data_IF_072219329016
#
_entry.id   IF_072219329016
#
_cell.length_a   1.000
_cell.length_b   1.000
_cell.length_c   1.000
_cell.angle_alpha   90.00
_cell.angle_beta   90.00
_cell.angle_gamma   90.00
#
_symmetry.space_group_name_H-M   'P 1'
#
loop_
_entity.id
_entity.type
_entity.pdbx_description
1 polymer ?
#
# COMPACT_ATOMS: atom_id res chain seq x y z
N UNK A 1 -7.78 10.55 -5.42
CA UNK A 1 -6.49 9.75 -6.65
C UNK A 1 -7.33 9.93 -8.08
N UNK A 2 -6.34 9.39 -8.89
CA UNK A 2 -7.06 9.12 -10.65
C UNK A 2 -7.25 7.60 -10.56
N UNK A 3 -8.26 7.31 -11.39
CA UNK A 3 -8.33 5.79 -11.91
C UNK A 3 -7.21 5.02 -12.01
N UNK A 4 -6.18 6.00 -13.45
CA UNK A 4 -5.17 5.12 -13.99
C UNK A 4 -4.04 5.27 -12.15
N UNK A 5 -4.00 5.93 -11.33
CA UNK A 5 -2.79 6.04 -10.04
C UNK A 5 -3.22 5.17 -9.48
N UNK A 6 -4.44 4.79 -9.48
CA UNK A 6 -4.79 3.47 -8.17
C UNK A 6 -4.91 2.66 -8.80
N UNK A 7 -4.34 2.15 -10.59
CA UNK A 7 -4.07 0.93 -11.14
C UNK A 7 -3.08 0.56 -10.94
N UNK A 8 -1.85 1.44 -11.26
CA UNK A 8 -0.46 1.65 -10.64
C UNK A 8 -0.16 0.97 -9.31
N UNK A 9 -1.06 2.03 -8.47
CA UNK A 9 -1.15 1.58 -7.20
C UNK A 9 -1.14 0.00 -6.62
N UNK A 10 -1.75 -0.43 -7.30
CA UNK A 10 -2.39 -2.30 -6.89
C UNK A 10 -1.67 -2.73 -7.41
N UNK A 11 -0.93 -2.42 -8.55
CA UNK A 11 0.46 -2.96 -9.22
C UNK A 11 1.20 -3.13 -8.19
N UNK A 12 1.97 -1.75 -7.76
CA UNK A 12 3.25 -2.22 -6.34
C UNK A 12 2.47 -2.88 -5.36
N UNK A 13 1.75 -2.93 -5.06
CA UNK A 13 1.52 -3.69 -3.41
C UNK A 13 1.84 -5.08 -4.21
N UNK A 14 1.00 -5.53 -4.71
CA UNK A 14 0.63 -6.57 -5.44
C UNK A 14 1.99 -7.37 -6.03
N UNK A 15 2.95 -6.39 -6.01
CA UNK A 15 4.68 -6.40 -6.51
C UNK A 15 5.34 -6.90 -4.91
N UNK A 16 4.91 -6.04 -4.53
CA UNK A 16 6.07 -5.78 -2.86
C UNK A 16 5.13 -7.27 -2.02
N UNK A 17 4.17 -7.64 -2.27
CA UNK A 17 3.35 -8.70 -1.32
C UNK A 17 3.85 -10.28 -2.12
N UNK A 18 3.98 -10.39 -3.37
CA UNK A 18 4.16 -11.43 -3.90
C UNK A 18 5.11 -11.99 -4.62
N UNK A 19 6.20 -11.13 -5.76
CA UNK A 19 7.17 -10.87 -5.83
C UNK A 19 8.31 -10.67 -5.22
N UNK A 20 7.87 -9.44 -4.54
CA UNK A 20 9.42 -8.67 -3.80
C UNK A 20 9.87 -10.22 -2.77
N UNK A 21 10.31 -10.69 -2.76
CA UNK A 21 10.96 -11.58 -1.93
C UNK A 21 12.20 -11.82 -1.10
N UNK A 22 12.59 -12.22 0.29
CA UNK A 22 13.93 -11.91 0.66
C UNK A 22 14.83 -12.82 -0.07
N UNK A 23 15.84 -12.73 -0.26
CA UNK A 23 16.67 -14.12 -1.01
C UNK A 23 17.06 -15.27 0.01
N UNK A 24 16.68 -16.38 -0.38
CA UNK A 24 16.85 -17.45 0.31
C UNK A 24 18.07 -18.22 0.40
N UNK A 25 18.79 -17.66 0.41
CA UNK A 25 20.67 -17.92 0.75
C UNK A 25 21.29 -16.90 1.73
N UNK A 26 19.98 -15.40 2.73
CA UNK A 26 20.43 -14.28 3.86
C UNK A 26 19.52 -14.97 5.33
N UNK A 27 19.54 -14.69 6.01
CA UNK A 27 18.75 -14.94 7.05
C UNK A 27 17.38 -13.90 7.21
N UNK A 28 16.46 -14.60 7.38
CA UNK A 28 14.79 -13.62 7.15
C UNK A 28 15.07 -12.38 7.36
N UNK A 29 14.83 -11.69 6.97
CA UNK A 29 14.66 -9.90 7.59
C UNK A 29 13.80 -10.11 8.89
N UNK A 30 14.06 -9.68 9.99
CA UNK A 30 13.41 -9.19 11.56
C UNK A 30 12.15 -8.68 11.05
N UNK A 31 12.25 -7.01 10.08
CA UNK A 31 11.53 -6.39 10.06
C UNK A 31 10.28 -7.14 8.75
N UNK A 32 10.46 -8.19 8.27
CA UNK A 32 9.44 -8.69 7.24
C UNK A 32 8.04 -8.42 7.47
N UNK A 33 7.63 -9.34 8.92
CA UNK A 33 6.67 -8.75 9.20
C UNK A 33 5.53 -7.50 9.28
N UNK A 34 6.69 -6.43 9.48
CA UNK A 34 6.00 -5.14 9.97
C UNK A 34 5.86 -4.43 8.55
N UNK A 35 7.24 -4.64 8.11
CA UNK A 35 7.07 -4.11 6.30
C UNK A 35 5.52 -5.12 5.60
N UNK A 36 5.29 -6.00 5.40
CA UNK A 36 3.95 -6.98 5.17
C UNK A 36 2.68 -6.01 5.69
N UNK A 37 2.85 -5.74 7.21
CA UNK A 37 1.47 -5.18 7.60
C UNK A 37 1.27 -3.59 7.47
N UNK A 38 2.47 -2.95 7.30
CA UNK A 38 2.16 -1.81 6.21
C UNK A 38 1.47 -1.89 5.06
N UNK A 39 2.06 -2.75 4.08
CA UNK A 39 1.53 -2.95 2.79
C UNK A 39 0.24 -3.50 3.31
N UNK A 40 -0.05 -4.39 3.62
CA UNK A 40 -1.97 -5.15 4.01
C UNK A 40 -2.57 -3.40 4.52
N UNK A 41 -2.27 -2.55 5.00
CA UNK A 41 -2.71 -1.20 5.18
C UNK A 41 -3.56 -0.65 4.08
N UNK A 42 -2.18 -0.60 3.52
CA UNK A 42 -2.24 0.45 1.89
C UNK A 42 -3.31 -0.35 1.14
N UNK A 43 -3.89 -1.58 1.24
CA UNK A 43 -4.51 -2.35 0.41
C UNK A 43 -5.99 -1.79 0.80
N UNK A 44 -5.86 -2.27 2.28
CA UNK A 44 -7.26 -1.59 2.60
C UNK A 44 -7.59 -0.48 2.68
N UNK A 45 -6.80 0.69 2.77
CA UNK A 45 -6.98 2.06 2.33
C UNK A 45 -7.17 2.19 0.97
N UNK A 46 -6.34 1.77 -0.43
CA UNK A 46 -6.45 1.83 -1.46
C UNK A 46 -7.71 1.26 -2.28
N UNK A 47 -8.55 0.25 -1.01
CA UNK A 47 -10.09 -0.27 -1.54
C UNK A 47 -11.02 0.50 -1.10
N UNK A 48 -10.90 0.80 -0.07
CA UNK A 48 -12.05 2.08 0.64
C UNK A 48 -11.59 3.80 -0.36
N UNK A 49 -10.46 4.18 -1.11
CA UNK A 49 -10.33 5.09 -1.72
C UNK A 49 -11.12 4.65 -3.35
N UNK A 50 -11.14 3.20 -3.81
CA UNK A 50 -12.08 2.63 -4.64
C UNK A 50 -13.72 2.45 -4.45
N UNK A 51 -13.81 2.35 -3.14
CA UNK A 51 -15.58 2.27 -2.41
C UNK A 51 -16.16 3.72 -3.20
N UNK A 52 -15.30 4.66 -1.86
CA UNK A 52 -15.85 6.16 -1.38
C UNK A 52 -16.42 6.33 -3.13
N UNK A 53 -14.75 6.51 -3.76
CA UNK A 53 -15.67 7.04 -5.46
C UNK A 53 -16.25 6.69 -6.13
N UNK A 54 -16.85 5.03 -5.86
CA UNK A 54 -17.87 4.71 -6.41
C UNK A 54 -19.16 5.44 -5.85
N UNK A 55 -19.22 5.96 -4.63
CA UNK A 55 -20.53 6.26 -3.85
C UNK A 55 -20.05 7.73 -4.07
N UNK A 56 -19.58 8.44 -4.96
CA UNK A 56 -18.79 10.00 -4.31
C UNK A 56 -19.10 10.35 -3.50
N UNK A 57 -18.25 10.15 -2.48
CA UNK A 57 -18.25 10.40 -1.08
C UNK A 57 -16.62 10.86 -1.03
N UNK A 58 -16.53 12.29 -1.01
CA UNK A 58 -15.51 12.93 -1.37
C UNK A 58 -14.42 12.96 -0.09
N UNK A 59 -15.32 13.24 1.08
CA UNK A 59 -14.91 13.18 2.67
C UNK A 59 -13.86 11.74 2.64
N UNK A 60 -14.34 10.37 2.51
CA UNK A 60 -13.86 9.41 2.50
C UNK A 60 -12.63 9.40 1.81
N UNK A 61 -12.75 9.31 0.27
CA UNK A 61 -11.95 9.51 -0.90
C UNK A 61 -10.44 10.44 0.09
N UNK A 62 -10.52 11.53 0.09
CA UNK A 62 -9.82 12.12 0.84
C UNK A 62 -8.82 11.61 1.97
N UNK A 63 -9.68 11.18 3.00
CA UNK A 63 -9.01 10.55 4.42
C UNK A 63 -8.19 9.33 3.97
N UNK A 64 -9.02 8.34 3.00
CA UNK A 64 -8.06 7.10 2.90
C UNK A 64 -7.14 7.40 1.78
N UNK A 65 -7.24 8.25 0.65
CA UNK A 65 -6.04 8.97 0.15
C UNK A 65 -4.88 9.01 0.88
N UNK A 66 -5.10 10.04 1.89
CA UNK A 66 -3.67 10.70 2.60
C UNK A 66 -3.30 9.78 3.78
N UNK A 67 -4.58 8.98 4.33
CA UNK A 67 -3.71 7.37 4.94
C UNK A 67 -2.66 6.54 4.56
N UNK A 68 -3.30 6.49 2.91
CA UNK A 68 -2.84 5.27 1.90
C UNK A 68 -1.33 6.04 1.85
N UNK A 69 -1.33 7.23 1.45
CA UNK A 69 0.04 7.94 1.17
C UNK A 69 0.80 7.94 2.42
N UNK A 70 0.02 7.84 3.64
CA UNK A 70 1.23 8.00 5.04
C UNK A 70 1.91 6.55 5.08
N UNK A 71 0.88 6.08 4.85
CA UNK A 71 1.65 4.00 4.98
C UNK A 71 2.28 3.75 3.62
N UNK A 72 2.45 4.31 2.91
CA UNK A 72 3.50 4.31 1.78
C UNK A 72 4.93 4.79 2.16
N UNK A 73 4.39 6.12 2.47
CA UNK A 73 5.71 6.68 2.73
C UNK A 73 6.43 6.24 4.21
N UNK A 74 5.89 5.77 4.86
CA UNK A 74 6.43 5.15 6.30
C UNK A 74 7.10 3.56 5.34
N UNK A 75 6.56 2.76 4.51
CA UNK A 75 7.01 1.82 3.95
C UNK A 75 8.25 2.43 3.40
N UNK A 76 8.30 2.74 2.08
CA UNK A 76 9.57 3.65 1.46
C UNK A 76 10.98 4.61 2.44
N UNK A 77 10.33 5.09 3.26
CA UNK A 77 11.21 5.29 4.56
C UNK A 77 11.80 4.32 5.11
N UNK A 78 11.36 3.23 5.13
CA UNK A 78 11.95 1.86 6.15
C UNK A 78 13.21 1.35 4.94
N UNK A 79 12.80 1.64 3.64
CA UNK A 79 13.96 0.87 2.56
C UNK A 79 15.51 2.28 2.46
N UNK A 80 15.72 3.30 3.16
CA UNK A 80 16.28 4.26 3.39
C UNK A 80 17.33 4.14 4.36
#
# INVERSE_FOLDING_TARGET
>A
MTKKQMVEEWKKIKFEIYENRPKTDEPYPSDVVKRRQLLLYAQVHLSEVSWAKKCKDLENERLHTDLYNSIMQNYYEWQK
#
